data_IF_510034672563
#
_entry.id   IF_510034672563
#
_cell.length_a   1.000
_cell.length_b   1.000
_cell.length_c   1.000
_cell.angle_alpha   90.00
_cell.angle_beta   90.00
_cell.angle_gamma   90.00
#
_symmetry.space_group_name_H-M   'P 1'
#
loop_
_entity.id
_entity.type
_entity.pdbx_description
1 polymer ?
#
# COMPACT_ATOMS: atom_id res chain seq x y z
N UNK A 1 -11.62 -36.99 15.22
CA UNK A 1 -11.14 -35.58 16.16
C UNK A 1 -9.50 -36.09 16.50
N UNK A 2 -8.93 -35.45 15.48
CA UNK A 2 -7.54 -35.53 15.25
C UNK A 2 -6.64 -34.43 15.99
N UNK A 3 -6.78 -33.49 15.12
CA UNK A 3 -5.75 -32.27 15.42
C UNK A 3 -6.04 -31.65 17.20
N UNK A 4 -6.90 -32.03 17.97
CA UNK A 4 -7.16 -31.21 19.42
C UNK A 4 -6.45 -32.28 20.14
N UNK A 5 -6.79 -33.64 20.15
CA UNK A 5 -5.91 -34.41 20.62
C UNK A 5 -4.49 -34.63 20.03
N UNK A 6 -4.09 -34.13 18.85
CA UNK A 6 -2.58 -33.89 18.63
C UNK A 6 -2.30 -33.16 19.26
N UNK A 7 -2.90 -31.76 19.27
CA UNK A 7 -1.83 -30.56 19.84
C UNK A 7 -1.75 -30.57 21.36
N UNK A 8 -3.06 -31.22 21.81
CA UNK A 8 -2.29 -31.62 23.45
C UNK A 8 -1.47 -32.53 23.85
N UNK A 9 -1.11 -33.39 22.98
CA UNK A 9 -0.11 -34.22 23.08
C UNK A 9 1.27 -33.61 22.89
N UNK A 10 1.33 -32.95 21.88
CA UNK A 10 2.77 -32.51 21.50
C UNK A 10 2.80 -31.61 22.26
N UNK A 11 2.33 -30.71 22.81
CA UNK A 11 2.21 -29.78 23.58
C UNK A 11 2.63 -29.83 24.90
N UNK A 12 2.67 -31.23 25.52
CA UNK A 12 2.03 -32.02 27.21
C UNK A 12 1.00 -31.33 27.46
N UNK A 13 0.18 -30.70 27.08
CA UNK A 13 -1.40 -30.17 27.93
C UNK A 13 -0.65 -28.68 28.41
N UNK A 14 0.74 -28.56 27.85
CA UNK A 14 0.73 -26.81 27.95
C UNK A 14 0.47 -25.42 27.57
N UNK A 15 -0.55 -26.13 26.33
CA UNK A 15 -0.84 -24.86 25.52
C UNK A 15 -1.29 -24.11 26.31
N UNK A 16 -1.60 -23.12 25.89
CA UNK A 16 -2.87 -21.64 26.60
C UNK A 16 -3.69 -21.29 25.39
N UNK A 17 -3.25 -21.19 24.41
CA UNK A 17 -4.28 -20.27 23.41
C UNK A 17 -3.89 -21.09 22.14
N UNK A 18 -4.98 -20.83 21.49
CA UNK A 18 -5.06 -21.42 19.95
C UNK A 18 -5.59 -20.72 19.14
N UNK A 19 -4.32 -20.14 17.84
CA UNK A 19 -5.46 -19.55 17.08
C UNK A 19 -5.68 -20.06 15.81
N UNK A 20 -6.67 -19.78 15.39
CA UNK A 20 -7.14 -20.82 14.16
C UNK A 20 -8.02 -19.83 13.14
N UNK A 21 -7.62 -19.81 12.07
CA UNK A 21 -8.52 -18.96 10.89
C UNK A 21 -9.79 -19.83 10.44
N UNK A 22 -11.04 -18.76 10.65
CA UNK A 22 -12.44 -19.15 10.64
C UNK A 22 -13.19 -18.99 9.45
N UNK A 23 -13.45 -20.46 8.86
CA UNK A 23 -14.32 -20.63 7.54
C UNK A 23 -15.37 -21.11 8.12
N UNK A 24 -15.68 -22.59 7.26
CA UNK A 24 -17.06 -23.44 7.89
C UNK A 24 -16.74 -23.81 9.24
N UNK A 25 -16.06 -22.97 9.91
CA UNK A 25 -15.85 -23.58 11.46
C UNK A 25 -15.30 -24.82 12.43
N UNK A 26 -15.79 -26.10 11.08
CA UNK A 26 -15.09 -27.34 11.69
C UNK A 26 -13.96 -27.33 12.62
N UNK A 27 -12.68 -26.93 12.18
CA UNK A 27 -11.37 -26.59 13.05
C UNK A 27 -11.55 -26.26 14.27
N UNK A 28 -11.89 -24.91 14.39
CA UNK A 28 -12.44 -24.59 15.55
C UNK A 28 -13.21 -24.73 16.65
N UNK A 29 -14.08 -25.46 16.54
CA UNK A 29 -15.19 -26.27 16.96
C UNK A 29 -14.77 -27.30 17.10
N UNK A 30 -14.22 -28.23 16.71
CA UNK A 30 -13.93 -29.29 16.84
C UNK A 30 -12.61 -29.39 17.93
N UNK A 31 -11.60 -28.69 17.31
CA UNK A 31 -10.44 -28.42 18.48
C UNK A 31 -10.90 -27.47 19.79
N UNK A 32 -11.62 -26.76 20.00
CA UNK A 32 -12.29 -25.90 20.88
C UNK A 32 -12.74 -26.64 22.09
N UNK A 33 -13.62 -27.57 21.33
CA UNK A 33 -14.71 -28.82 22.33
C UNK A 33 -13.84 -29.37 22.83
N UNK A 34 -12.74 -29.92 22.01
CA UNK A 34 -11.76 -31.01 22.86
C UNK A 34 -10.82 -30.07 23.73
N UNK A 35 -10.41 -29.05 23.41
CA UNK A 35 -9.34 -28.24 24.37
C UNK A 35 -10.06 -27.96 26.08
N UNK A 36 -11.34 -27.03 25.50
CA UNK A 36 -12.27 -26.51 26.56
C UNK A 36 -11.81 -27.82 27.40
N UNK A 37 -12.23 -29.25 26.95
CA UNK A 37 -12.60 -30.76 28.10
C UNK A 37 -11.24 -30.57 29.21
N UNK A 38 -10.33 -30.59 28.09
CA UNK A 38 -8.60 -30.98 28.74
C UNK A 38 -8.65 -29.71 30.14
N UNK A 39 -8.79 -28.28 29.60
CA UNK A 39 -8.60 -27.79 30.53
C UNK A 39 -9.45 -26.24 29.94
N UNK A 40 -10.53 -25.81 30.60
CA UNK A 40 -11.25 -24.53 30.03
C UNK A 40 -11.07 -23.09 30.13
N UNK A 41 -9.38 -23.15 30.84
CA UNK A 41 -8.92 -21.91 30.73
C UNK A 41 -8.12 -21.42 29.79
N UNK A 42 -7.97 -22.60 28.49
CA UNK A 42 -7.53 -22.29 27.29
C UNK A 42 -8.29 -21.41 26.36
N UNK A 43 -7.50 -20.30 25.48
CA UNK A 43 -8.25 -19.23 24.64
C UNK A 43 -8.29 -20.09 23.16
N UNK A 44 -9.23 -20.52 22.95
CA UNK A 44 -9.60 -20.07 21.73
C UNK A 44 -9.91 -19.02 20.76
N UNK A 45 -9.14 -18.47 20.05
CA UNK A 45 -8.94 -17.69 19.61
C UNK A 45 -9.24 -17.28 18.29
N UNK A 46 -10.10 -17.13 17.44
CA UNK A 46 -10.59 -17.17 16.02
C UNK A 46 -9.97 -16.02 15.23
N UNK A 47 -9.24 -16.41 14.15
CA UNK A 47 -8.92 -15.04 13.17
C UNK A 47 -10.32 -15.12 11.95
N UNK A 48 -10.60 -13.81 11.54
CA UNK A 48 -11.51 -13.78 10.69
C UNK A 48 -11.14 -12.85 9.58
N UNK A 49 -11.65 -12.87 8.37
CA UNK A 49 -10.77 -12.20 7.17
C UNK A 49 -11.96 -10.43 7.65
N UNK A 50 -11.36 -9.67 7.02
CA UNK A 50 -12.26 -8.12 6.30
C UNK A 50 -13.03 -8.82 5.48
N UNK A 51 -14.18 -8.09 5.36
CA UNK A 51 -15.26 -8.78 4.36
C UNK A 51 -15.99 -9.92 5.09
N UNK A 52 -15.83 -10.45 5.68
CA UNK A 52 -16.49 -11.74 6.38
C UNK A 52 -17.10 -10.52 7.60
N UNK A 53 -18.67 -12.01 7.65
CA UNK A 53 -19.10 -11.08 8.85
C UNK A 53 -19.69 -12.41 10.01
N UNK A 54 -18.67 -12.97 9.60
CA UNK A 54 -18.35 -14.13 11.20
C UNK A 54 -18.09 -13.45 12.43
N UNK A 55 -17.39 -12.14 12.45
CA UNK A 55 -17.03 -11.68 13.86
C UNK A 55 -18.14 -10.99 14.07
N UNK A 56 -19.03 -9.88 13.50
CA UNK A 56 -20.36 -9.58 13.55
C UNK A 56 -21.13 -10.40 14.27
N UNK A 57 -21.30 -11.97 13.80
CA UNK A 57 -22.22 -12.95 13.61
C UNK A 57 -21.60 -13.17 15.36
N UNK A 58 -20.77 -13.87 15.73
CA UNK A 58 -20.21 -13.51 16.63
C UNK A 58 -20.16 -12.96 18.34
N UNK A 59 -20.27 -12.26 17.79
CA UNK A 59 -20.29 -10.55 18.37
C UNK A 59 -21.72 -10.32 19.09
N UNK A 60 -22.64 -10.86 17.75
CA UNK A 60 -24.34 -10.65 17.87
C UNK A 60 -24.25 -12.30 18.83
N UNK A 61 -23.91 -13.02 19.17
CA UNK A 61 -24.05 -14.42 19.85
C UNK A 61 -25.07 -14.82 18.86
N UNK A 62 -24.12 -15.13 17.81
CA UNK A 62 -25.29 -16.46 16.40
C UNK A 62 -25.98 -15.43 15.85
N UNK A 63 -26.36 -14.45 15.66
CA UNK A 63 -27.83 -14.14 15.05
C UNK A 63 -26.76 -13.03 14.24
N UNK A 64 -26.85 -12.93 12.47
CA UNK A 64 -26.72 -11.42 11.78
C UNK A 64 -27.17 -10.41 12.14
N UNK A 65 -26.79 -9.18 12.75
CA UNK A 65 -27.09 -8.39 12.97
C UNK A 65 -27.79 -7.44 11.62
N UNK A 66 -28.51 -6.75 11.96
CA UNK A 66 -28.94 -5.61 11.14
C UNK A 66 -27.68 -4.60 10.54
N UNK A 67 -27.55 -4.04 9.36
CA UNK A 67 -27.05 -3.69 8.37
C UNK A 67 -25.69 -4.70 8.39
N UNK A 68 -25.31 -5.51 9.16
CA UNK A 68 -24.11 -6.63 8.27
C UNK A 68 -23.70 -6.64 6.85
N UNK A 69 -23.31 -6.61 6.00
CA UNK A 69 -23.14 -6.98 4.93
C UNK A 69 -21.77 -7.34 4.45
N UNK A 70 -21.26 -8.47 3.78
CA UNK A 70 -20.08 -9.24 3.02
C UNK A 70 -19.57 -8.36 2.35
N UNK A 71 -18.21 -8.52 2.28
CA UNK A 71 -17.47 -7.64 1.06
C UNK A 71 -16.73 -8.42 0.28
N UNK A 72 -16.56 -8.34 -0.90
CA UNK A 72 -15.39 -9.02 -1.38
C UNK A 72 -14.22 -9.15 -0.69
N UNK A 73 -13.08 -9.93 -0.49
CA UNK A 73 -11.69 -10.76 -0.39
C UNK A 73 -11.35 -11.74 -1.00
N UNK A 74 -9.67 -11.55 -0.99
CA UNK A 74 -9.32 -12.39 -2.11
C UNK A 74 -8.37 -13.34 -1.20
N UNK A 75 -8.39 -13.72 0.06
CA UNK A 75 -7.83 -14.69 0.79
C UNK A 75 -8.73 -15.98 0.73
N UNK A 76 -8.31 -17.08 0.06
CA UNK A 76 -9.66 -18.21 0.12
C UNK A 76 -8.96 -18.97 1.44
N UNK A 77 -10.30 -19.77 1.68
CA UNK A 77 -10.29 -20.80 3.04
C UNK A 77 -10.77 -20.71 4.05
N UNK A 78 -11.31 -19.30 4.42
CA UNK A 78 -11.11 -18.11 5.41
C UNK A 78 -12.45 -16.95 5.08
N UNK A 79 -13.12 -16.87 6.61
CA UNK A 79 -14.55 -16.16 6.38
C UNK A 79 -15.83 -16.71 5.11
N UNK A 80 -17.03 -15.90 6.05
CA UNK A 80 -17.87 -16.30 5.48
C UNK A 80 -19.23 -15.92 5.39
N UNK A 81 -20.01 -15.24 4.67
CA UNK A 81 -21.22 -14.70 4.85
C UNK A 81 -22.54 -14.96 5.35
N UNK A 82 -22.40 -16.35 6.29
CA UNK A 82 -23.70 -16.85 7.26
C UNK A 82 -22.82 -17.38 8.26
N UNK A 83 -23.91 -18.18 9.07
CA UNK A 83 -23.19 -18.87 10.09
C UNK A 83 -23.48 -20.38 10.05
N UNK A 84 -21.54 -20.71 9.65
CA UNK A 84 -21.84 -22.09 9.08
C UNK A 84 -22.54 -23.56 10.23
N UNK A 85 -23.58 -24.47 9.92
CA UNK A 85 -23.83 -25.19 11.17
C UNK A 85 -22.77 -25.85 11.72
N UNK A 86 -21.65 -25.92 11.14
CA UNK A 86 -20.72 -26.82 11.90
C UNK A 86 -20.24 -25.84 13.06
N UNK A 87 -20.04 -24.65 12.74
CA UNK A 87 -19.50 -23.84 13.95
C UNK A 87 -19.96 -23.15 15.23
N UNK A 88 -19.75 -23.82 15.63
CA UNK A 88 -19.94 -23.65 17.51
C UNK A 88 -19.04 -22.12 17.91
N UNK A 89 -19.99 -21.29 17.94
CA UNK A 89 -19.51 -20.21 18.39
C UNK A 89 -19.27 -19.82 19.98
N UNK A 90 -19.93 -20.70 20.55
CA UNK A 90 -20.05 -20.77 21.94
C UNK A 90 -18.16 -21.22 22.74
N UNK A 91 -17.51 -21.96 21.98
CA UNK A 91 -15.90 -22.34 21.91
C UNK A 91 -15.08 -21.43 21.97
N UNK A 92 -15.44 -20.33 21.14
CA UNK A 92 -14.46 -18.96 20.56
C UNK A 92 -14.46 -17.61 21.66
N UNK A 93 -13.51 -17.31 22.38
CA UNK A 93 -13.22 -16.95 23.37
C UNK A 93 -12.63 -15.17 22.74
N UNK A 94 -12.28 -15.33 21.53
CA UNK A 94 -11.77 -14.04 20.92
C UNK A 94 -11.85 -14.37 19.54
N UNK A 95 -12.03 -13.03 18.54
CA UNK A 95 -11.85 -13.02 17.45
C UNK A 95 -10.73 -11.76 16.96
N UNK A 96 -9.55 -12.18 16.56
CA UNK A 96 -8.75 -11.06 15.27
C UNK A 96 -9.18 -10.89 14.15
N UNK A 97 -8.88 -9.83 13.26
CA UNK A 97 -9.16 -9.95 12.26
C UNK A 97 -7.99 -9.44 11.07
N UNK A 98 -7.94 -9.72 10.17
CA UNK A 98 -7.19 -9.85 9.15
C UNK A 98 -7.63 -9.05 8.15
N UNK A 99 -6.72 -8.38 7.09
CA UNK A 99 -7.34 -7.66 5.87
C UNK A 99 -6.30 -8.70 4.81
N UNK A 100 -6.47 -8.62 3.67
CA UNK A 100 -5.97 -9.37 2.64
C UNK A 100 -4.54 -9.16 2.09
N UNK A 101 -4.42 -7.94 2.27
CA UNK A 101 -3.04 -7.51 2.40
C UNK A 101 -2.13 -8.03 3.20
N UNK A 102 -2.23 -7.50 3.96
CA UNK A 102 -1.42 -8.77 5.67
C UNK A 102 -1.50 -9.53 5.56
N UNK A 103 -2.59 -10.31 5.14
CA UNK A 103 -2.21 -11.77 5.42
C UNK A 103 -1.62 -12.59 4.30
N UNK A 104 -1.60 -12.06 3.24
CA UNK A 104 -0.41 -12.68 1.91
C UNK A 104 1.01 -11.89 2.24
N UNK A 105 1.31 -10.93 2.57
CA UNK A 105 2.56 -10.09 3.39
C UNK A 105 3.32 -11.29 4.46
N UNK A 106 2.15 -11.45 5.34
CA UNK A 106 2.46 -12.24 6.59
C UNK A 106 2.94 -13.68 5.99
N UNK A 107 2.00 -14.41 5.15
CA UNK A 107 2.36 -15.82 4.34
C UNK A 107 3.58 -15.47 3.41
N UNK A 108 3.85 -14.65 3.03
CA UNK A 108 5.50 -14.25 1.95
C UNK A 108 6.38 -14.08 3.47
N UNK A 109 6.19 -14.00 4.32
CA UNK A 109 7.58 -13.33 5.66
C UNK A 109 7.41 -14.59 6.28
N UNK A 110 6.67 -15.34 6.44
CA UNK A 110 6.74 -16.67 7.16
C UNK A 110 8.05 -18.06 6.46
N UNK A 111 7.62 -17.40 5.03
CA UNK A 111 8.49 -18.17 3.88
C UNK A 111 9.85 -18.15 4.15
N UNK A 112 9.76 -16.44 4.39
CA UNK A 112 11.35 -15.94 4.42
C UNK A 112 11.99 -16.12 5.84
N UNK A 113 11.54 -16.02 6.51
CA UNK A 113 11.66 -16.23 8.03
C UNK A 113 12.34 -17.65 8.81
N UNK A 114 11.36 -18.24 8.25
CA UNK A 114 11.01 -19.64 9.14
C UNK A 114 10.93 -20.75 8.11
N UNK A 115 11.35 -20.73 6.91
CA UNK A 115 10.89 -21.42 6.00
C UNK A 115 9.36 -22.52 5.95
N UNK A 116 8.66 -21.66 6.15
CA UNK A 116 7.13 -22.23 6.43
C UNK A 116 6.70 -21.90 5.41
N UNK A 117 6.26 -22.94 4.17
CA UNK A 117 5.47 -22.68 2.65
C UNK A 117 4.09 -22.73 3.09
N UNK A 118 3.52 -21.77 3.63
CA UNK A 118 1.92 -21.64 3.98
C UNK A 118 1.06 -20.63 3.20
N UNK A 119 -0.43 -21.33 3.27
CA UNK A 119 -1.69 -20.22 2.09
C UNK A 119 -1.84 -19.08 2.56
N UNK A 120 -2.66 -18.80 2.09
CA UNK A 120 -3.04 -16.83 2.34
C UNK A 120 -3.83 -17.19 3.92
N UNK A 121 -4.54 -18.21 4.13
CA UNK A 121 -5.65 -18.41 4.82
C UNK A 121 -3.95 -18.56 6.76
N UNK A 122 -3.30 -19.05 6.15
CA UNK A 122 -1.87 -19.17 7.32
C UNK A 122 -1.38 -17.58 7.59
N UNK A 123 -1.27 -16.93 6.53
CA UNK A 123 -1.03 -15.88 6.40
C UNK A 123 -2.01 -14.71 7.95
N UNK A 124 -3.71 -15.26 7.12
CA UNK A 124 -3.99 -14.18 8.03
C UNK A 124 -4.03 -14.90 9.88
N UNK A 125 -4.26 -16.31 10.13
CA UNK A 125 -3.93 -16.86 10.85
C UNK A 125 -2.66 -15.91 11.92
N UNK A 126 -1.14 -16.08 10.89
CA UNK A 126 0.27 -15.54 11.87
C UNK A 126 -0.82 -13.94 12.20
N UNK A 127 -1.26 -13.18 11.34
CA UNK A 127 -1.46 -12.06 11.47
C UNK A 127 -2.27 -11.50 12.49
N UNK A 128 -3.33 -12.32 13.21
CA UNK A 128 -4.69 -12.41 13.66
C UNK A 128 -3.36 -12.57 15.54
N UNK A 129 -2.63 -13.24 15.18
CA UNK A 129 -1.54 -14.50 16.05
C UNK A 129 -0.78 -13.22 16.70
N UNK A 130 -0.35 -12.59 15.61
CA UNK A 130 0.84 -10.90 16.02
C UNK A 130 -0.11 -9.98 16.77
N UNK A 131 -0.98 -10.20 16.13
CA UNK A 131 -2.60 -8.95 17.34
C UNK A 131 -2.42 -9.18 18.33
N UNK A 132 -2.95 -10.77 18.49
CA UNK A 132 -3.71 -11.07 19.95
C UNK A 132 -2.03 -11.32 20.97
N UNK A 133 -0.91 -12.01 20.55
CA UNK A 133 0.38 -12.25 21.18
C UNK A 133 0.32 -10.77 21.81
N UNK A 134 0.85 -9.60 20.88
CA UNK A 134 0.96 -8.79 21.72
C UNK A 134 0.93 -8.38 23.21
N UNK A 135 -0.49 -8.91 23.26
CA UNK A 135 -0.92 -8.40 24.70
C UNK A 135 -1.24 -9.65 25.41
N UNK A 136 -0.54 -10.67 25.70
CA UNK A 136 0.03 -11.67 26.38
C UNK A 136 1.05 -11.23 27.29
N UNK A 137 0.81 -12.30 28.26
CA UNK A 137 2.00 -12.35 29.20
C UNK A 137 2.68 -13.17 28.96
N UNK A 138 4.45 -12.95 29.29
CA UNK A 138 5.44 -14.14 29.06
C UNK A 138 5.77 -15.32 29.13
N UNK A 139 4.71 -16.11 30.09
CA UNK A 139 4.43 -17.28 30.31
C UNK A 139 3.88 -18.11 29.24
N UNK A 140 3.06 -17.43 28.34
CA UNK A 140 2.09 -17.93 27.52
C UNK A 140 2.56 -18.95 26.78
N UNK A 141 1.70 -19.45 26.32
CA UNK A 141 1.87 -20.77 25.15
C UNK A 141 1.00 -20.69 24.16
N UNK A 142 1.27 -19.86 23.15
CA UNK A 142 -0.12 -19.66 21.89
C UNK A 142 0.70 -20.69 21.02
N UNK A 143 -0.33 -21.60 20.33
CA UNK A 143 0.03 -22.23 18.93
C UNK A 143 -1.49 -21.67 17.92
N UNK A 144 -0.23 -21.77 16.29
CA UNK A 144 -1.19 -21.35 15.96
C UNK A 144 -1.53 -22.46 14.77
N UNK A 145 -2.77 -22.39 13.75
CA UNK A 145 -2.90 -23.47 12.86
C UNK A 145 -2.82 -22.99 11.96
N UNK A 146 -1.69 -23.26 10.87
CA UNK A 146 -1.11 -23.25 9.95
C UNK A 146 -2.51 -24.43 9.10
N UNK A 147 -3.30 -24.37 7.72
CA UNK A 147 -4.58 -25.36 7.61
C UNK A 147 -3.43 -25.75 6.43
N UNK A 148 -3.21 -24.94 5.38
CA UNK A 148 -2.44 -25.19 4.23
C UNK A 148 -1.03 -25.05 3.64
N UNK A 149 -0.88 -25.41 2.64
CA UNK A 149 0.79 -25.34 1.64
C UNK A 149 0.39 -24.42 0.31
N UNK A 150 1.39 -23.83 0.50
CA UNK A 150 1.55 -22.44 0.00
C UNK A 150 1.70 -22.99 -1.83
N UNK A 151 1.79 -24.42 -2.04
CA UNK A 151 1.90 -24.48 -3.67
C UNK A 151 0.83 -24.16 -4.18
N UNK A 152 -0.49 -24.25 -4.00
CA UNK A 152 -1.61 -23.71 -4.51
C UNK A 152 -1.28 -22.20 -4.96
N UNK A 153 -0.65 -21.54 -4.33
CA UNK A 153 -0.65 -19.80 -4.98
C UNK A 153 0.47 -19.40 -5.35
N UNK A 154 1.18 -20.21 -5.75
CA UNK A 154 2.18 -19.65 -6.88
C UNK A 154 2.40 -18.81 -7.88
N UNK A 155 0.94 -18.79 -8.57
CA UNK A 155 0.56 -17.74 -9.51
C UNK A 155 -0.57 -17.08 -8.93
N UNK A 156 -0.34 -16.84 -7.61
CA UNK A 156 -1.12 -15.59 -6.57
C UNK A 156 -0.34 -14.85 -6.07
N UNK A 157 -0.27 -14.82 -4.86
CA UNK A 157 0.06 -13.86 -3.73
C UNK A 157 1.52 -13.92 -3.75
N UNK A 158 2.16 -15.30 -4.02
CA UNK A 158 3.57 -15.66 -4.21
C UNK A 158 4.27 -15.44 -5.70
N UNK A 159 3.30 -14.77 -6.38
CA UNK A 159 3.58 -13.69 -7.48
C UNK A 159 3.64 -12.47 -7.63
N UNK A 160 4.84 -11.84 -7.69
CA UNK A 160 4.53 -10.14 -7.14
C UNK A 160 4.34 -9.68 -8.45
N UNK A 161 3.65 -9.89 -9.45
CA UNK A 161 2.77 -9.24 -10.76
C UNK A 161 1.39 -9.35 -10.23
N UNK A 162 1.27 -10.72 -9.21
CA UNK A 162 0.12 -10.69 -8.97
C UNK A 162 -0.34 -9.62 -7.84
N UNK A 163 0.38 -9.46 -7.02
CA UNK A 163 0.43 -9.51 -5.65
C UNK A 163 0.59 -7.31 -6.47
N UNK A 164 0.80 -6.83 -7.17
CA UNK A 164 0.85 -5.12 -7.82
C UNK A 164 -0.77 -4.99 -8.74
N UNK A 165 -1.07 -6.18 -9.52
CA UNK A 165 -2.15 -5.67 -9.82
C UNK A 165 -3.83 -5.63 -9.04
N UNK A 166 -3.42 -6.50 -7.69
CA UNK A 166 -4.55 -6.21 -6.90
C UNK A 166 -3.92 -5.51 -5.59
N UNK A 167 -2.97 -4.61 -5.61
CA UNK A 167 -2.72 -3.25 -4.82
C UNK A 167 -2.23 -4.03 -3.60
N UNK A 168 -1.83 -4.81 -3.05
CA UNK A 168 -1.72 -5.61 -2.01
C UNK A 168 0.11 -5.66 -2.03
N UNK A 169 0.96 -4.95 -3.13
CA UNK A 169 2.30 -5.10 -3.26
C UNK A 169 1.93 -3.32 -3.59
N UNK A 170 2.98 -2.59 -3.20
CA UNK A 170 2.85 -1.17 -3.62
C UNK A 170 3.88 -1.29 -4.90
N UNK A 171 3.95 -0.40 -6.13
CA UNK A 171 5.04 -0.54 -6.62
C UNK A 171 6.24 -0.23 -5.79
N UNK A 172 7.09 -1.02 -5.38
CA UNK A 172 8.12 -0.60 -4.87
C UNK A 172 9.27 -0.12 -6.28
N UNK A 173 8.85 1.44 -5.76
CA UNK A 173 9.87 2.24 -7.20
C UNK A 173 11.13 1.89 -6.74
N UNK A 174 11.15 0.65 -5.62
CA UNK A 174 12.64 0.45 -5.30
C UNK A 174 13.31 1.71 -4.91
N UNK A 175 14.55 2.02 -4.60
CA UNK A 175 15.83 2.85 -4.05
C UNK A 175 15.38 3.75 -5.62
N UNK A 176 14.64 4.24 -6.55
CA UNK A 176 14.35 4.91 -7.38
C UNK A 176 14.54 6.18 -7.09
N UNK A 177 15.55 6.75 -7.24
CA UNK A 177 15.82 8.55 -7.10
C UNK A 177 14.92 8.93 -8.41
N UNK A 178 14.78 10.54 -7.88
CA UNK A 178 14.80 11.56 -8.43
C UNK A 178 15.21 11.70 -9.86
N UNK A 179 16.75 11.78 -9.47
CA UNK A 179 17.54 11.59 -9.96
C UNK A 179 18.03 10.28 -11.47
N UNK A 180 16.96 9.30 -10.96
CA UNK A 180 17.16 8.10 -11.96
C UNK A 180 16.35 8.25 -12.54
N UNK A 181 15.19 8.78 -12.35
CA UNK A 181 13.88 9.04 -13.43
C UNK A 181 14.32 9.89 -14.59
N UNK A 182 15.51 10.96 -14.02
CA UNK A 182 15.37 12.20 -14.69
C UNK A 182 16.89 11.57 -15.59
N UNK A 183 17.47 10.82 -15.43
CA UNK A 183 18.78 10.18 -16.26
C UNK A 183 17.80 9.22 -17.14
N UNK A 184 16.88 8.51 -16.68
CA UNK A 184 15.98 7.42 -18.23
C UNK A 184 14.68 8.40 -18.68
N UNK A 185 14.64 9.57 -18.79
CA UNK A 185 13.81 10.51 -19.33
C UNK A 185 14.50 10.81 -20.72
N UNK A 186 13.51 10.36 -21.79
CA UNK A 186 13.90 10.38 -23.77
C UNK A 186 14.82 11.90 -23.73
N UNK A 187 14.18 12.84 -23.05
CA UNK A 187 14.34 14.14 -23.75
C UNK A 187 14.82 15.04 -22.79
N UNK A 188 16.48 15.15 -22.34
CA UNK A 188 17.04 15.57 -21.25
C UNK A 188 17.21 16.79 -21.05
N UNK A 189 17.00 18.01 -22.06
CA UNK A 189 17.58 19.15 -22.66
C UNK A 189 16.12 20.01 -21.47
N UNK A 190 16.87 20.53 -20.47
CA UNK A 190 15.85 21.49 -19.65
C UNK A 190 15.61 22.74 -20.32
N UNK A 191 14.53 23.15 -20.56
CA UNK A 191 13.99 24.68 -21.42
C UNK A 191 14.13 25.26 -20.09
N UNK A 192 14.74 26.44 -19.46
CA UNK A 192 14.61 27.78 -18.65
C UNK A 192 14.32 28.80 -19.12
N UNK A 193 13.28 29.50 -18.20
CA UNK A 193 13.68 30.96 -18.73
C UNK A 193 14.14 32.37 -17.49
N UNK A 194 14.46 33.17 -18.11
CA UNK A 194 15.26 33.91 -17.35
C UNK A 194 14.50 34.81 -16.68
N UNK A 195 15.01 35.55 -15.37
CA UNK A 195 14.54 36.92 -15.16
C UNK A 195 14.33 38.14 -16.13
N UNK A 196 13.53 39.19 -16.00
CA UNK A 196 13.82 40.11 -17.37
C UNK A 196 14.10 39.29 -18.89
N UNK A 197 13.12 37.98 -19.09
CA UNK A 197 12.89 37.56 -20.57
C UNK A 197 11.36 38.43 -20.62
N UNK A 198 11.26 38.45 -22.37
CA UNK A 198 10.21 38.70 -22.25
C UNK A 198 8.96 37.51 -22.54
N UNK A 199 7.94 38.13 -22.26
CA UNK A 199 6.88 37.41 -22.82
C UNK A 199 6.61 36.32 -24.02
N UNK A 200 6.73 37.11 -24.86
CA UNK A 200 6.85 36.94 -26.52
C UNK A 200 8.29 35.79 -27.05
N UNK A 201 9.51 35.82 -26.13
CA UNK A 201 10.35 35.08 -25.85
C UNK A 201 10.15 33.75 -25.31
N UNK A 202 9.43 33.70 -23.79
CA UNK A 202 9.32 32.75 -23.17
C UNK A 202 7.94 31.89 -24.02
N UNK A 203 6.86 32.22 -24.29
CA UNK A 203 6.04 31.81 -25.39
C UNK A 203 6.71 31.10 -26.67
N UNK A 204 7.53 31.49 -27.05
CA UNK A 204 8.04 31.17 -28.48
C UNK A 204 9.23 29.66 -28.10
N UNK A 205 10.37 29.64 -27.04
CA UNK A 205 10.33 28.93 -26.39
C UNK A 205 9.59 27.84 -26.25
N UNK A 206 8.38 27.79 -25.59
CA UNK A 206 7.39 27.10 -24.91
C UNK A 206 6.99 26.03 -26.56
N UNK A 207 6.36 26.89 -27.32
CA UNK A 207 5.96 26.30 -28.55
C UNK A 207 6.74 25.42 -28.84
N UNK A 208 8.11 26.06 -29.48
CA UNK A 208 8.86 25.46 -29.91
C UNK A 208 9.82 24.39 -29.31
N UNK A 209 9.58 24.06 -28.04
CA UNK A 209 10.12 23.20 -27.52
C UNK A 209 8.90 22.11 -27.06
N UNK A 210 7.47 22.10 -26.92
CA UNK A 210 6.40 21.48 -26.94
C UNK A 210 6.22 21.75 -25.29
N UNK A 211 6.65 22.59 -24.32
CA UNK A 211 6.60 22.12 -23.16
C UNK A 211 5.61 23.59 -23.26
N UNK A 212 4.42 23.26 -21.72
CA UNK A 212 3.88 23.75 -21.00
C UNK A 212 4.13 24.70 -19.57
N UNK A 213 5.37 24.53 -19.51
CA UNK A 213 5.74 24.88 -18.30
C UNK A 213 7.54 25.04 -18.07
N UNK A 214 8.53 26.25 -17.24
CA UNK A 214 9.58 26.66 -17.70
C UNK A 214 10.09 26.78 -16.22
N UNK A 215 11.19 26.53 -15.55
CA UNK A 215 11.63 27.14 -14.20
C UNK A 215 12.06 28.25 -14.56
N UNK A 216 12.17 29.29 -13.59
CA UNK A 216 12.95 30.22 -14.42
C UNK A 216 14.08 30.52 -13.24
N UNK A 217 14.57 31.05 -13.82
CA UNK A 217 16.42 31.05 -12.91
C UNK A 217 17.10 32.86 -13.20
N UNK A 218 17.52 32.94 -12.14
CA UNK A 218 18.18 34.27 -11.34
C UNK A 218 19.43 34.54 -12.11
N UNK A 219 20.57 35.42 -12.24
CA UNK A 219 21.39 36.18 -12.26
C UNK A 219 22.89 34.54 -12.59
N UNK A 220 22.43 34.27 -11.63
CA UNK A 220 24.02 33.15 -11.23
C UNK A 220 22.97 31.50 -11.36
N UNK A 221 22.08 31.57 -12.47
CA UNK A 221 21.41 30.02 -12.52
C UNK A 221 20.64 29.37 -11.86
N UNK A 222 20.24 30.12 -10.00
CA UNK A 222 19.21 29.85 -9.07
C UNK A 222 18.24 30.05 -9.53
N UNK A 223 17.68 28.90 -9.15
CA UNK A 223 16.28 28.62 -9.53
C UNK A 223 15.33 29.44 -8.77
N UNK A 224 14.33 30.68 -9.19
CA UNK A 224 13.74 31.20 -8.98
C UNK A 224 12.33 31.20 -8.43
N UNK A 225 11.63 30.50 -9.56
CA UNK A 225 10.30 29.95 -9.97
C UNK A 225 9.86 29.37 -10.79
N UNK A 226 9.18 29.08 -11.02
CA UNK A 226 8.16 28.74 -12.35
C UNK A 226 7.11 29.24 -13.18
N UNK A 227 7.14 29.25 -14.33
CA UNK A 227 5.99 29.98 -15.18
C UNK A 227 5.78 29.41 -16.07
N UNK A 228 4.08 29.20 -15.98
CA UNK A 228 3.18 27.92 -16.61
C UNK A 228 2.49 28.68 -17.50
N UNK A 229 2.25 27.76 -19.04
CA UNK A 229 1.06 28.39 -20.19
C UNK A 229 -0.13 28.80 -19.29
N UNK A 230 -0.44 28.83 -18.42
CA UNK A 230 -1.50 29.24 -18.24
C UNK A 230 -1.58 30.96 -17.39
N UNK A 231 -0.68 30.66 -16.63
CA UNK A 231 -0.03 32.53 -16.09
C UNK A 231 -0.23 33.14 -17.64
N UNK A 232 0.36 32.72 -18.18
CA UNK A 232 0.84 33.64 -19.53
C UNK A 232 0.04 33.81 -20.40
N UNK A 233 -1.25 32.88 -20.58
CA UNK A 233 -2.72 32.74 -21.11
C UNK A 233 -3.28 34.06 -20.39
N UNK A 234 -3.68 33.71 -18.94
CA UNK A 234 -4.41 34.65 -18.00
C UNK A 234 -3.78 35.82 -18.22
N UNK A 235 -2.95 36.52 -17.60
CA UNK A 235 -2.10 37.65 -18.47
C UNK A 235 -2.66 38.32 -19.42
N UNK A 236 -2.56 37.47 -20.45
CA UNK A 236 -3.04 38.10 -21.94
C UNK A 236 -4.23 38.23 -22.12
N UNK A 237 -4.83 37.67 -21.35
CA UNK A 237 -6.85 37.69 -21.10
C UNK A 237 -7.40 38.79 -20.61
N UNK A 238 -6.49 39.54 -19.21
CA UNK A 238 -6.68 40.41 -18.14
C UNK A 238 -6.62 42.31 -18.97
N UNK A 239 -5.33 41.87 -19.89
CA UNK A 239 -5.10 43.27 -20.82
C UNK A 239 -5.27 43.57 -21.65
N UNK A 240 -6.33 44.84 -21.80
CA UNK A 240 -6.35 44.84 -23.13
C UNK A 240 -5.83 45.69 -23.86
N UNK A 241 -4.48 46.19 -23.37
CA UNK A 241 -3.13 46.68 -24.35
C UNK A 241 -1.73 45.71 -23.82
N UNK A 242 -1.49 45.07 -24.59
CA UNK A 242 -0.25 44.30 -24.47
C UNK A 242 0.83 45.23 -24.94
N UNK A 243 1.81 45.74 -24.33
CA UNK A 243 3.13 45.95 -24.82
C UNK A 243 4.26 44.80 -25.02
N UNK A 244 4.61 44.87 -26.48
CA UNK A 244 5.31 43.71 -26.68
C UNK A 244 6.62 43.72 -26.30
N UNK A 245 7.09 44.30 -24.77
CA UNK A 245 8.21 44.04 -24.22
C UNK A 245 8.22 43.79 -23.05
N UNK A 246 6.59 43.49 -22.39
CA UNK A 246 6.54 43.40 -20.82
C UNK A 246 7.66 41.97 -20.60
N UNK A 247 8.27 41.76 -19.81
CA UNK A 247 8.63 40.66 -18.97
C UNK A 247 7.77 39.93 -18.07
N UNK A 248 8.72 38.89 -17.97
CA UNK A 248 7.96 37.37 -17.09
C UNK A 248 8.15 37.60 -15.62
N UNK A 249 8.88 38.89 -14.87
CA UNK A 249 8.76 39.04 -13.90
C UNK A 249 7.66 39.14 -12.84
N UNK A 250 7.25 39.42 -13.07
CA UNK A 250 5.32 39.63 -12.32
C UNK A 250 4.72 38.27 -12.36
N UNK A 251 5.02 37.27 -13.69
CA UNK A 251 4.07 36.18 -13.51
C UNK A 251 4.87 34.81 -12.87
N UNK A 252 5.82 35.23 -12.29
CA UNK A 252 6.60 33.95 -11.84
C UNK A 252 6.04 33.48 -10.60
N UNK A 253 5.23 32.28 -10.57
CA UNK A 253 4.97 31.65 -9.29
C UNK A 253 6.04 31.19 -8.31
N UNK A 254 5.76 30.83 -7.64
CA UNK A 254 6.64 29.74 -6.22
C UNK A 254 6.74 28.32 -7.28
N UNK A 255 7.81 27.78 -7.28
CA UNK A 255 7.82 26.26 -7.72
C UNK A 255 7.16 25.77 -6.81
N UNK A 256 6.50 24.85 -6.53
CA UNK A 256 5.47 24.39 -5.93
C UNK A 256 5.97 22.92 -5.24
N UNK A 257 7.11 22.20 -6.03
CA UNK A 257 7.44 20.59 -5.68
C UNK A 257 9.06 20.53 -5.99
N UNK A 258 9.36 21.14 -5.23
CA UNK A 258 11.08 20.97 -5.89
C UNK A 258 12.07 20.13 -4.63
N UNK A 259 12.60 19.52 -5.24
CA UNK A 259 13.44 18.08 -4.59
C UNK A 259 14.50 17.81 -5.40
N UNK A 260 15.92 17.62 -4.50
CA UNK A 260 17.14 17.36 -4.95
C UNK A 260 16.68 15.74 -5.62
N UNK A 261 17.75 15.02 -6.10
CA UNK A 261 17.93 14.09 -6.84
C UNK A 261 18.11 13.23 -6.52
N UNK A 262 18.37 12.58 -5.60
CA UNK A 262 18.75 11.67 -4.70
C UNK A 262 17.58 11.38 -3.77
N UNK A 263 16.40 12.03 -3.43
CA UNK A 263 15.11 11.76 -2.96
C UNK A 263 14.34 10.90 -3.67
N UNK A 264 13.62 9.85 -2.88
CA UNK A 264 12.98 8.74 -3.62
C UNK A 264 11.63 9.66 -3.89
N UNK A 265 11.44 8.62 -5.08
CA UNK A 265 9.87 8.77 -5.97
C UNK A 265 9.04 8.54 -4.81
N UNK A 266 8.75 8.37 -4.37
CA UNK A 266 8.00 7.83 -3.16
C UNK A 266 7.16 9.00 -2.45
N UNK A 267 8.28 9.80 -2.06
CA UNK A 267 7.93 11.15 -1.72
C UNK A 267 7.87 12.33 -2.36
N UNK A 268 8.01 12.25 -3.78
CA UNK A 268 7.39 13.13 -4.55
C UNK A 268 5.95 12.86 -5.20
N UNK A 269 5.40 11.56 -4.81
CA UNK A 269 4.27 11.07 -5.32
C UNK A 269 3.39 11.63 -4.95
N UNK A 270 3.01 12.40 -4.00
CA UNK A 270 2.09 13.53 -2.99
C UNK A 270 1.66 14.78 -4.06
N UNK A 271 3.01 15.03 -4.09
CA UNK A 271 2.73 16.62 -5.22
C UNK A 271 2.65 16.28 -6.34
N UNK A 272 2.97 15.12 -7.15
CA UNK A 272 2.39 14.59 -8.73
C UNK A 272 0.82 14.52 -8.62
N UNK A 273 0.49 14.02 -7.29
CA UNK A 273 -1.11 13.19 -7.97
C UNK A 273 -1.61 14.49 -7.92
N UNK A 274 -1.55 15.40 -6.52
CA UNK A 274 -1.74 17.32 -6.55
C UNK A 274 -2.08 17.72 -7.77
N UNK A 275 -0.87 17.37 -8.77
CA UNK A 275 -0.95 18.21 -10.53
C UNK A 275 0.55 18.94 -10.70
N UNK A 276 1.24 18.96 -9.33
CA UNK A 276 1.97 19.72 -9.68
C UNK A 276 3.64 18.65 -10.75
N UNK A 277 4.68 19.58 -11.03
CA UNK A 277 5.50 19.16 -11.53
C UNK A 277 6.57 19.21 -10.68
N UNK A 278 7.52 17.93 -10.89
CA UNK A 278 8.67 18.08 -9.89
C UNK A 278 9.98 18.77 -10.74
N UNK A 279 10.24 19.98 -9.77
CA UNK A 279 11.65 20.58 -10.77
C UNK A 279 12.64 19.80 -9.43
N UNK A 280 13.62 19.23 -10.41
CA UNK A 280 14.59 18.26 -9.81
C UNK A 280 16.12 19.76 -9.99
N UNK A 281 16.54 19.75 -8.36
CA UNK A 281 17.51 21.02 -8.01
C UNK A 281 18.99 20.48 -7.45
N UNK A 282 20.05 20.93 -7.89
CA UNK A 282 21.16 20.73 -7.14
C UNK A 282 21.87 21.86 -6.93
N UNK A 283 22.42 21.98 -5.79
CA UNK A 283 23.42 23.06 -5.79
C UNK A 283 22.55 24.42 -5.70
N UNK A 284 20.94 24.47 -5.62
CA UNK A 284 20.20 25.54 -6.04
C UNK A 284 20.13 26.02 -7.70
N UNK A 285 20.56 25.34 -8.39
CA UNK A 285 20.30 25.24 -9.78
C UNK A 285 19.28 23.88 -10.29
N UNK A 286 18.13 24.19 -11.32
CA UNK A 286 17.46 22.94 -11.91
C UNK A 286 18.27 22.47 -12.49
N UNK A 287 18.21 21.07 -12.44
CA UNK A 287 18.67 19.98 -13.35
C UNK A 287 17.69 19.53 -14.25
N UNK A 288 16.69 19.09 -13.94
CA UNK A 288 15.17 18.71 -15.12
C UNK A 288 14.15 19.02 -14.25
N UNK A 289 13.12 18.97 -15.06
CA UNK A 289 11.44 18.56 -14.69
C UNK A 289 11.27 17.31 -14.63
N UNK A 290 10.04 16.76 -13.89
CA UNK A 290 9.20 15.54 -14.00
C UNK A 290 8.18 15.45 -13.60
N UNK A 291 7.72 15.42 -14.66
CA UNK A 291 5.76 14.94 -14.68
C UNK A 291 5.27 13.86 -14.67
N UNK A 292 4.16 13.67 -14.46
CA UNK A 292 2.89 12.82 -14.61
C UNK A 292 3.68 11.46 -15.48
N UNK A 293 3.48 11.91 -16.86
CA UNK A 293 3.97 10.82 -17.96
C UNK A 293 5.59 10.09 -17.88
N UNK A 294 6.05 11.17 -17.46
CA UNK A 294 7.43 10.94 -16.66
C UNK A 294 7.66 9.80 -16.17
N UNK A 295 6.83 9.40 -15.20
CA UNK A 295 6.55 8.80 -14.21
C UNK A 295 5.80 7.34 -14.81
N UNK A 296 4.75 7.52 -15.43
CA UNK A 296 4.19 6.71 -16.02
C UNK A 296 5.11 5.86 -17.20
N UNK A 297 5.86 6.58 -18.18
CA UNK A 297 6.84 6.18 -19.18
C UNK A 297 8.29 5.27 -18.27
N UNK A 298 8.57 5.64 -17.43
CA UNK A 298 9.60 5.15 -16.65
C UNK A 298 8.75 3.78 -16.19
N UNK A 299 7.56 3.51 -15.53
CA UNK A 299 7.11 2.32 -15.02
C UNK A 299 6.81 1.23 -16.08
N UNK A 300 6.09 1.87 -17.12
CA UNK A 300 5.82 1.44 -18.21
C UNK A 300 7.27 0.39 -19.09
N UNK A 301 7.77 0.77 -18.84
CA UNK A 301 9.70 0.45 -19.37
C UNK A 301 9.84 -0.66 -18.51
N UNK A 302 9.56 -0.82 -17.47
CA UNK A 302 10.12 -1.56 -16.08
C UNK A 302 8.87 -2.80 -16.19
N UNK A 303 7.86 -2.81 -16.73
CA UNK A 303 7.40 -3.97 -16.91
C UNK A 303 7.19 -4.81 -18.17
#
# INVERSE_FOLDING_TARGET
MSTGPELWEQTEGRLTDVIIGIGTGGTISGVGRYLKRMNPKIQIVGVDIEGSILTEIWQNKGKIPEGAYPKTYKVEGIGEDFLPSAMDITVVDAIERAGDRESFLWARQLVRQEGIFAGGSSGSAIAGAIKYCRRLAADRLPVVILPDSGSRYLSKFYDDKWMREFGFLSMEFGETSLGDLLLAKPNKVLQTAALGDSIRKVVAVMHQHGVSQMPVVGRDGELVGLIEEVDLLNHMLDKHEHRHDETIDTLVQNAGAVFPPESALEEAMPSLTAGYALIIVESSKPMGILTKIDVLDYVAGKI
#
